data_IF_151822636507
#
_entry.id   IF_151822636507
#
_cell.length_a   1.000
_cell.length_b   1.000
_cell.length_c   1.000
_cell.angle_alpha   90.00
_cell.angle_beta   90.00
_cell.angle_gamma   90.00
#
_symmetry.space_group_name_H-M   'P 1'
#
loop_
_entity.id
_entity.type
_entity.pdbx_description
1 polymer ?
#
# COMPACT_ATOMS: atom_id res chain seq x y z
N UNK A 1 -9.85 10.81 10.06
CA UNK A 1 -9.21 10.62 8.52
C UNK A 1 -8.55 9.40 8.44
N UNK A 2 -7.82 9.79 9.49
CA UNK A 2 -6.83 7.78 9.00
C UNK A 2 -7.93 6.78 9.19
N UNK A 3 -9.22 6.35 9.51
CA UNK A 3 -9.82 5.58 9.73
C UNK A 3 -10.32 5.41 8.35
N UNK A 4 -10.36 6.33 7.73
CA UNK A 4 -10.32 5.81 5.91
C UNK A 4 -9.73 4.90 5.21
N UNK A 5 -8.85 5.17 5.72
CA UNK A 5 -7.60 4.26 4.88
C UNK A 5 -8.05 2.76 5.70
N UNK A 6 -8.81 2.61 6.56
CA UNK A 6 -9.37 0.99 6.66
C UNK A 6 -9.53 0.23 5.78
N UNK A 7 -10.48 0.36 4.70
CA UNK A 7 -10.42 0.31 3.60
C UNK A 7 -9.38 -1.14 3.10
N UNK A 8 -8.60 -0.19 2.94
CA UNK A 8 -6.95 -0.66 2.04
C UNK A 8 -6.38 -1.20 2.75
N UNK A 9 -6.17 -0.82 4.27
CA UNK A 9 -5.90 -1.56 5.77
C UNK A 9 -6.03 -3.43 5.91
N UNK A 10 -7.33 -3.39 5.12
CA UNK A 10 -8.31 -4.55 5.38
C UNK A 10 -7.80 -5.25 4.72
N UNK A 11 -7.89 -4.81 3.31
CA UNK A 11 -7.65 -5.44 1.80
C UNK A 11 -6.11 -6.00 2.20
N UNK A 12 -5.24 -5.13 2.66
CA UNK A 12 -4.03 -5.62 2.96
C UNK A 12 -3.92 -7.04 3.81
N UNK A 13 -4.28 -6.65 5.04
CA UNK A 13 -3.94 -7.49 5.87
C UNK A 13 -5.16 -8.83 5.66
N UNK A 14 -6.45 -9.28 5.25
CA UNK A 14 -6.83 -10.34 4.29
C UNK A 14 -5.93 -10.53 3.20
N UNK A 15 -5.03 -10.11 2.30
CA UNK A 15 -4.15 -10.58 1.74
C UNK A 15 -2.97 -11.18 2.52
N UNK A 16 -2.46 -10.40 3.55
CA UNK A 16 -1.53 -11.24 4.51
C UNK A 16 -1.82 -12.68 4.86
N UNK A 17 -2.74 -12.63 5.70
CA UNK A 17 -3.34 -14.22 5.93
C UNK A 17 -3.47 -14.38 5.29
N UNK A 18 -4.08 -14.55 3.76
CA UNK A 18 -4.00 -15.94 2.92
C UNK A 18 -2.08 -16.09 2.14
N UNK A 19 -1.67 -15.41 2.29
CA UNK A 19 -0.47 -14.98 1.56
C UNK A 19 0.58 -15.93 2.64
N UNK A 20 0.79 -15.36 3.76
CA UNK A 20 1.76 -16.56 4.28
C UNK A 20 1.53 -17.61 4.54
N UNK A 21 0.52 -18.45 4.79
CA UNK A 21 0.54 -19.64 4.38
C UNK A 21 0.55 -19.95 3.00
N UNK A 22 0.15 -19.79 2.09
CA UNK A 22 0.40 -19.76 0.73
C UNK A 22 1.52 -20.29 0.57
N UNK A 23 2.68 -18.97 0.40
CA UNK A 23 3.97 -18.84 -0.17
C UNK A 23 4.74 -20.20 1.08
N UNK A 24 4.51 -20.00 2.05
CA UNK A 24 5.45 -21.18 2.99
C UNK A 24 4.95 -22.84 2.27
N UNK A 25 3.52 -23.36 2.02
CA UNK A 25 3.46 -24.32 1.36
C UNK A 25 3.90 -24.84 -0.08
N UNK A 26 4.00 -23.49 -0.73
CA UNK A 26 4.53 -23.58 -2.01
C UNK A 26 6.12 -23.36 -2.28
N UNK A 27 6.49 -23.01 -1.20
CA UNK A 27 8.50 -22.75 -0.58
C UNK A 27 8.91 -23.54 -1.91
N UNK A 28 8.87 -25.18 -1.66
CA UNK A 28 9.54 -26.16 -2.43
C UNK A 28 9.04 -26.12 -3.64
N UNK A 29 8.56 -25.88 -4.60
CA UNK A 29 7.99 -25.79 -5.76
C UNK A 29 9.00 -25.54 -6.68
N UNK A 30 9.43 -25.93 -7.97
CA UNK A 30 9.98 -25.54 -8.96
C UNK A 30 9.65 -24.13 -9.52
N UNK A 31 8.36 -23.84 -9.80
CA UNK A 31 7.98 -22.90 -10.13
C UNK A 31 7.27 -21.72 -8.67
N UNK A 32 8.02 -21.74 -7.76
CA UNK A 32 7.47 -20.66 -6.84
C UNK A 32 7.86 -19.83 -6.96
N UNK A 33 8.94 -19.40 -7.58
CA UNK A 33 9.38 -17.88 -7.91
C UNK A 33 8.47 -17.39 -9.00
N UNK A 34 8.32 -17.83 -10.02
CA UNK A 34 6.91 -17.53 -11.28
C UNK A 34 5.64 -17.92 -10.14
N UNK A 35 4.81 -17.94 -9.26
CA UNK A 35 4.04 -17.82 -8.57
C UNK A 35 4.13 -16.31 -7.70
N UNK A 36 5.17 -16.07 -6.75
CA UNK A 36 5.33 -15.16 -6.31
C UNK A 36 5.21 -13.71 -7.65
N UNK A 37 5.90 -13.92 -8.24
CA UNK A 37 5.86 -12.52 -9.44
C UNK A 37 4.56 -12.63 -9.99
N UNK A 38 3.96 -13.74 -10.47
CA UNK A 38 2.28 -13.68 -10.20
C UNK A 38 1.74 -12.50 -9.15
N UNK A 39 1.65 -13.20 -8.06
CA UNK A 39 0.96 -12.49 -6.97
C UNK A 39 1.47 -11.31 -6.92
N UNK A 40 2.92 -10.81 -6.94
CA UNK A 40 2.91 -9.06 -6.83
C UNK A 40 2.16 -8.73 -7.84
N UNK A 41 2.11 -8.82 -9.34
CA UNK A 41 1.30 -8.20 -10.45
C UNK A 41 -0.43 -8.16 -10.01
N UNK A 42 -0.68 -9.66 -9.50
CA UNK A 42 -2.22 -9.30 -9.35
C UNK A 42 -2.53 -8.62 -7.49
N UNK A 43 -1.49 -8.60 -7.12
CA UNK A 43 -1.84 -7.87 -5.58
C UNK A 43 -1.71 -5.97 -6.20
N UNK A 44 -0.80 -5.84 -7.09
CA UNK A 44 -0.80 -4.45 -7.77
C UNK A 44 -1.88 -4.11 -8.24
N UNK A 45 -2.41 -4.92 -9.40
CA UNK A 45 -3.37 -4.22 -10.17
C UNK A 45 -4.44 -4.08 -9.27
N UNK A 46 -4.82 -5.53 -8.17
CA UNK A 46 -5.93 -4.90 -7.61
C UNK A 46 -6.29 -3.64 -6.31
N UNK A 47 -4.61 -3.66 -5.96
CA UNK A 47 -4.70 -2.93 -4.85
C UNK A 47 -4.24 -0.94 -5.63
N UNK A 48 -3.94 -1.08 -6.95
CA UNK A 48 -3.59 0.49 -7.41
C UNK A 48 -5.29 0.87 -7.77
N UNK A 49 -6.19 -0.40 -8.42
CA UNK A 49 -7.65 -0.46 -8.68
C UNK A 49 -8.25 0.29 -7.21
N UNK A 50 -8.05 -0.38 -6.53
CA UNK A 50 -8.30 0.17 -4.84
C UNK A 50 -8.19 1.34 -4.73
N UNK A 51 -7.12 2.13 -4.61
CA UNK A 51 -6.11 2.99 -4.42
C UNK A 51 -7.82 4.50 -5.24
N UNK A 52 -7.68 3.73 -6.48
CA UNK A 52 -7.78 4.54 -7.72
C UNK A 52 -9.44 5.04 -7.48
N UNK A 53 -10.08 4.05 -7.53
CA UNK A 53 -11.33 3.72 -6.75
C UNK A 53 -11.50 4.58 -5.28
N UNK A 54 -11.20 4.54 -4.21
CA UNK A 54 -11.16 4.97 -2.85
C UNK A 54 -11.14 6.38 -2.91
N UNK A 55 -9.96 6.80 -3.51
CA UNK A 55 -9.50 7.93 -4.06
C UNK A 55 -10.51 9.34 -4.55
N UNK A 56 -10.92 8.44 -5.47
CA UNK A 56 -11.79 9.02 -6.36
C UNK A 56 -13.53 9.96 -5.96
N UNK A 57 -13.74 8.49 -5.12
CA UNK A 57 -14.84 8.30 -4.88
C UNK A 57 -15.45 8.52 -3.07
N UNK A 58 -14.20 8.88 -2.43
CA UNK A 58 -14.00 8.82 -1.22
C UNK A 58 -14.92 10.24 -0.51
N UNK A 59 -15.10 10.98 -1.06
CA UNK A 59 -15.92 12.27 -0.88
C UNK A 59 -17.31 11.98 -1.31
N UNK A 60 -17.96 10.83 -1.72
CA UNK A 60 -19.19 10.11 -2.43
C UNK A 60 -19.55 9.37 -1.05
N UNK A 61 -18.66 8.89 -0.58
CA UNK A 61 -18.38 7.57 0.21
C UNK A 61 -19.04 8.20 1.68
N UNK A 62 -18.14 9.23 2.39
CA UNK A 62 -18.29 9.85 3.44
C UNK A 62 -19.79 10.54 3.71
N UNK A 63 -20.27 10.87 2.71
CA UNK A 63 -21.55 11.57 2.56
C UNK A 63 -22.66 11.01 2.32
N UNK A 64 -22.89 9.49 2.46
CA UNK A 64 -23.87 8.46 2.08
C UNK A 64 -24.38 8.73 3.82
N UNK A 65 -25.68 8.89 3.43
CA UNK A 65 -26.76 8.66 4.58
C UNK A 65 -27.39 7.59 5.17
N UNK A 66 -27.23 6.73 5.86
CA UNK A 66 -27.92 5.45 5.88
C UNK A 66 -28.37 5.93 7.29
N UNK A 67 -29.67 5.60 6.72
CA UNK A 67 -30.91 5.38 8.05
C UNK A 67 -30.80 6.70 8.93
N UNK A 68 -30.22 7.98 8.00
CA UNK A 68 -30.11 9.47 8.99
C UNK A 68 -28.93 9.96 9.83
N UNK A 69 -28.18 8.82 9.33
CA UNK A 69 -26.78 8.95 10.56
C UNK A 69 -25.57 9.04 8.87
N UNK A 70 -24.97 10.07 9.22
CA UNK A 70 -23.92 10.08 8.20
C UNK A 70 -22.31 9.08 8.57
N UNK A 71 -22.16 8.30 7.42
CA UNK A 71 -20.76 7.41 8.05
C UNK A 71 -20.12 8.32 8.69
N UNK A 72 -19.89 9.55 8.29
CA UNK A 72 -18.43 10.42 8.84
C UNK A 72 -19.21 11.83 9.29
N UNK A 73 -19.18 12.02 10.42
CA UNK A 73 -19.35 13.86 10.77
C UNK A 73 -18.70 14.71 9.83
N UNK A 74 -19.48 15.79 9.23
CA UNK A 74 -18.94 17.03 8.45
C UNK A 74 -17.74 17.83 9.29
N UNK A 75 -17.82 17.69 9.97
CA UNK A 75 -16.74 18.72 11.09
C UNK A 75 -15.21 17.27 10.72
N UNK A 76 -15.13 15.97 9.77
CA UNK A 76 -13.57 15.31 9.29
C UNK A 76 -13.51 15.73 7.91
N UNK A 77 -14.59 16.00 7.02
CA UNK A 77 -14.63 16.38 6.11
C UNK A 77 -13.40 17.12 5.51
N UNK A 78 -13.07 18.50 6.28
CA UNK A 78 -11.64 19.15 5.71
C UNK A 78 -10.53 18.47 6.29
N UNK A 79 -10.27 17.42 6.54
CA UNK A 79 -9.57 16.52 6.37
C UNK A 79 -9.44 14.90 5.55
N UNK A 80 -10.03 15.21 4.67
CA UNK A 80 -10.55 14.23 3.38
C UNK A 80 -9.09 14.00 2.30
N UNK A 81 -8.94 15.22 2.17
CA UNK A 81 -7.24 15.36 1.48
C UNK A 81 -5.89 14.56 1.42
N UNK A 82 -6.48 13.96 3.16
CA UNK A 82 -4.77 13.02 3.50
C UNK A 82 -5.18 11.86 2.81
N UNK A 83 -6.22 11.36 2.59
CA UNK A 83 -6.76 9.90 2.40
C UNK A 83 -6.06 9.33 1.48
N UNK A 84 -5.74 9.73 0.10
CA UNK A 84 -5.05 9.34 -1.06
C UNK A 84 -3.58 8.72 -0.40
N UNK A 85 -2.85 9.63 0.24
CA UNK A 85 -1.90 9.51 0.65
C UNK A 85 -1.50 8.52 1.58
N UNK A 86 -2.51 8.13 2.41
CA UNK A 86 -3.09 7.22 3.47
C UNK A 86 -3.21 5.62 2.85
N UNK A 87 -3.98 6.01 1.95
CA UNK A 87 -4.46 4.54 0.95
C UNK A 87 -3.16 3.84 -0.06
N UNK A 88 -2.21 5.36 -0.63
CA UNK A 88 -1.14 4.49 -1.21
C UNK A 88 -0.09 4.36 -0.19
N UNK A 89 0.18 4.68 1.28
CA UNK A 89 0.62 4.38 2.33
C UNK A 89 0.26 2.67 2.82
N UNK A 90 -0.93 2.32 2.48
CA UNK A 90 -0.97 1.11 3.14
C UNK A 90 -1.09 0.47 1.30
N UNK A 91 -1.11 0.67 0.03
CA UNK A 91 -0.36 -0.10 -0.97
C UNK A 91 0.93 -0.79 -0.73
N UNK A 92 1.70 0.43 -0.59
CA UNK A 92 3.50 0.37 -0.34
C UNK A 92 3.23 -0.99 1.34
N UNK A 93 2.63 -0.96 2.20
CA UNK A 93 2.21 -1.76 3.16
C UNK A 93 1.84 -3.06 2.57
N UNK A 94 1.16 -3.35 1.37
CA UNK A 94 0.85 -4.56 1.08
C UNK A 94 2.53 -5.14 0.03
N UNK A 95 3.00 -4.39 -0.35
CA UNK A 95 3.88 -4.61 -1.64
C UNK A 95 5.35 -5.40 -0.23
N UNK A 96 5.36 -4.24 0.90
CA UNK A 96 6.32 -5.51 1.44
C UNK A 96 5.62 -6.93 2.13
N UNK A 97 4.69 -6.98 1.83
CA UNK A 97 4.27 -8.18 2.62
C UNK A 97 4.46 -9.17 1.41
N UNK A 98 4.38 -8.90 0.63
CA UNK A 98 4.61 -9.35 -0.90
C UNK A 98 6.32 -10.45 -1.20
N UNK A 99 6.86 -8.86 -1.04
CA UNK A 99 8.15 -9.48 -0.66
C UNK A 99 8.58 -10.04 0.16
N UNK A 100 8.25 -9.56 1.68
CA UNK A 100 8.87 -10.71 2.38
C UNK A 100 8.54 -12.11 2.53
N UNK A 101 7.96 -12.95 1.30
CA UNK A 101 8.24 -14.13 0.97
C UNK A 101 9.46 -14.92 0.79
N UNK A 102 10.64 -13.81 0.29
CA UNK A 102 11.51 -14.93 -0.05
C UNK A 102 12.31 -14.74 1.55
N UNK A 103 12.43 -13.60 2.14
CA UNK A 103 13.06 -13.77 3.16
C UNK A 103 12.65 -14.77 4.21
N UNK A 104 11.65 -15.31 4.23
CA UNK A 104 11.21 -16.24 5.42
C UNK A 104 11.45 -17.50 4.54
N UNK A 105 10.73 -18.02 3.03
CA UNK A 105 11.75 -18.69 2.69
C UNK A 105 13.17 -19.21 2.55
N UNK A 106 13.74 -18.30 2.50
CA UNK A 106 15.39 -18.41 2.75
C UNK A 106 15.67 -18.11 4.12
N UNK A 107 14.93 -18.24 5.04
CA UNK A 107 15.00 -18.14 6.91
C UNK A 107 15.88 -17.61 7.23
N UNK A 108 15.55 -15.84 6.52
CA UNK A 108 16.84 -14.78 6.69
C UNK A 108 15.73 -13.80 7.58
N UNK A 109 14.82 -14.39 8.74
CA UNK A 109 13.87 -13.78 9.15
C UNK A 109 14.60 -12.44 9.91
N UNK A 110 16.10 -12.59 10.69
CA UNK A 110 16.79 -12.02 11.03
C UNK A 110 16.54 -10.18 10.23
N UNK A 111 16.38 -10.14 9.21
CA UNK A 111 16.13 -8.99 8.34
C UNK A 111 14.79 -8.01 8.88
N UNK A 112 14.12 -9.08 8.96
CA UNK A 112 12.52 -8.09 9.10
C UNK A 112 12.42 -7.16 10.52
N UNK A 113 13.09 -7.87 11.63
CA UNK A 113 13.06 -6.39 12.78
C UNK A 113 14.12 -5.23 11.93
N UNK A 114 15.00 -5.67 11.36
CA UNK A 114 16.07 -4.99 10.93
C UNK A 114 14.98 -3.67 10.53
N UNK A 115 14.08 -4.14 9.16
CA UNK A 115 13.80 -3.58 8.07
C UNK A 115 12.78 -2.87 8.78
N UNK A 116 12.22 -3.28 9.35
CA UNK A 116 10.61 -2.92 9.95
C UNK A 116 11.61 -1.40 10.66
N UNK A 117 12.44 -2.09 11.79
CA UNK A 117 12.99 -0.89 12.80
C UNK A 117 13.34 0.21 11.52
N UNK A 118 14.16 0.25 10.40
CA UNK A 118 14.47 0.91 9.32
C UNK A 118 13.08 1.97 9.06
N UNK A 119 11.92 1.14 8.67
CA UNK A 119 10.48 1.71 8.63
C UNK A 119 10.50 2.73 9.76
N UNK A 120 10.52 2.42 11.29
CA UNK A 120 9.64 3.34 12.53
C UNK A 120 11.01 4.15 12.60
N UNK A 121 12.04 4.41 12.56
CA UNK A 121 13.13 5.50 12.63
C UNK A 121 12.53 6.57 11.61
N UNK A 122 12.26 5.89 9.99
CA UNK A 122 11.69 6.47 9.25
C UNK A 122 10.88 7.68 9.44
N UNK A 123 9.68 6.75 10.37
CA UNK A 123 8.59 7.73 10.63
C UNK A 123 8.62 8.30 11.19
N UNK A 124 10.02 7.95 12.50
CA UNK A 124 9.50 9.17 13.93
C UNK A 124 10.65 10.63 12.77
N UNK A 125 11.57 9.94 12.18
CA UNK A 125 12.27 11.25 11.95
C UNK A 125 11.27 12.50 10.49
N UNK A 126 10.61 11.10 10.11
CA UNK A 126 9.69 12.11 9.30
C UNK A 126 8.10 13.11 9.67
N UNK A 127 8.24 12.29 10.98
CA UNK A 127 6.96 13.37 11.47
C UNK A 127 7.81 14.17 12.40
N UNK A 128 8.84 14.35 12.55
CA UNK A 128 9.53 15.63 13.35
C UNK A 128 9.77 16.66 12.60
N UNK A 129 10.10 15.78 11.11
CA UNK A 129 10.59 17.03 10.33
C UNK A 129 9.41 17.96 9.40
N UNK A 130 8.22 16.48 9.06
CA UNK A 130 6.82 17.55 8.37
C UNK A 130 5.71 17.78 9.06
N UNK A 131 5.54 17.35 10.47
CA UNK A 131 4.19 17.75 10.78
C UNK A 131 4.38 19.17 11.47
N UNK A 132 5.38 19.88 11.67
CA UNK A 132 5.11 21.50 12.25
C UNK A 132 5.30 22.10 10.85
N UNK A 133 5.05 21.70 9.61
CA UNK A 133 4.93 22.33 8.50
C UNK A 133 4.05 22.30 7.87
N UNK A 134 3.81 20.96 7.76
CA UNK A 134 2.56 20.40 6.85
C UNK A 134 0.78 19.73 8.09
N UNK A 135 1.56 19.80 9.12
CA UNK A 135 0.33 19.80 9.99
C UNK A 135 -0.28 17.91 9.84
N UNK A 136 -1.15 17.85 10.01
CA UNK A 136 -2.07 16.48 9.39
C UNK A 136 -1.34 15.72 8.13
N UNK A 137 -1.15 16.37 7.50
CA UNK A 137 -0.92 16.11 5.85
C UNK A 137 1.10 15.69 6.12
N UNK A 138 1.75 16.28 7.00
CA UNK A 138 2.96 15.77 7.22
C UNK A 138 2.64 14.34 7.97
N UNK A 139 2.23 14.24 8.57
CA UNK A 139 2.12 12.32 9.45
C UNK A 139 1.76 11.31 8.40
N UNK A 140 0.99 11.59 7.58
CA UNK A 140 -0.06 10.91 6.28
C UNK A 140 1.44 10.08 5.63
N UNK A 141 2.56 11.79 5.29
CA UNK A 141 3.72 11.24 4.52
C UNK A 141 4.80 10.60 5.33
N UNK A 142 4.67 10.86 6.12
CA UNK A 142 5.81 10.11 7.32
C UNK A 142 5.11 8.65 7.20
N UNK A 143 3.91 8.54 7.23
CA UNK A 143 3.47 7.45 7.08
C UNK A 143 4.03 6.76 5.79
N UNK A 144 3.47 7.19 5.02
CA UNK A 144 3.86 6.48 3.39
C UNK A 144 5.49 6.44 3.20
N UNK A 145 6.07 7.20 3.71
CA UNK A 145 7.75 7.22 3.25
C UNK A 145 8.15 5.89 4.22
N UNK A 146 7.52 5.96 5.85
CA UNK A 146 8.34 4.67 6.26
C UNK A 146 7.48 3.18 5.46
N UNK A 147 6.71 3.07 5.24
CA UNK A 147 5.78 1.63 4.55
C UNK A 147 6.85 1.92 3.05
N UNK A 148 7.02 2.65 2.37
CA UNK A 148 8.08 2.83 1.55
C UNK A 148 9.53 2.24 1.72
N UNK A 149 9.95 2.79 2.56
CA UNK A 149 10.95 2.77 3.17
C UNK A 149 11.36 0.73 3.56
N UNK A 150 9.78 0.29 3.92
CA UNK A 150 9.64 -0.84 4.40
C UNK A 150 9.62 -1.53 2.96
N UNK A 151 9.14 -1.44 2.30
CA UNK A 151 8.51 -2.42 0.70
C UNK A 151 10.09 -2.20 0.15
N UNK A 152 10.30 -1.01 -0.27
CA UNK A 152 12.08 -1.46 -0.33
C UNK A 152 13.31 -2.08 0.16
N UNK A 153 13.22 -2.03 1.39
CA UNK A 153 14.33 -2.94 2.35
C UNK A 153 14.06 -4.53 2.06
N UNK A 154 12.58 -4.85 2.34
CA UNK A 154 12.34 -5.99 2.01
C UNK A 154 12.64 -6.72 0.69
N UNK A 155 12.61 -5.58 -0.43
CA UNK A 155 12.36 -6.15 -2.30
C UNK A 155 14.00 -6.02 -1.59
N UNK A 156 15.00 -5.24 -1.77
CA UNK A 156 16.34 -5.13 -1.34
C UNK A 156 16.68 -6.62 -0.98
N UNK A 157 16.52 -7.34 0.26
CA UNK A 157 16.53 -8.37 1.25
C UNK A 157 16.60 -9.75 0.52
N UNK A 158 15.10 -9.11 -0.58
CA UNK A 158 14.42 -10.77 -0.87
C UNK A 158 15.64 -10.76 -2.11
N UNK A 159 15.70 -9.81 -3.12
CA UNK A 159 16.41 -9.78 -4.21
C UNK A 159 17.76 -10.26 -4.25
N UNK A 160 18.21 -10.10 -2.90
CA UNK A 160 19.89 -10.72 -2.46
C UNK A 160 19.60 -11.94 -2.37
N UNK A 161 18.86 -12.63 -1.85
CA UNK A 161 19.04 -14.11 -1.20
C UNK A 161 17.95 -14.84 -1.58
N UNK A 162 17.01 -14.70 -2.20
CA UNK A 162 15.85 -15.29 -2.92
C UNK A 162 15.28 -14.16 -4.20
N UNK A 163 16.47 -14.20 -5.55
CA UNK A 163 16.10 -13.51 -6.30
C UNK A 163 15.11 -13.96 -7.28
N UNK A 164 13.69 -13.43 -7.56
CA UNK A 164 12.82 -13.14 -8.17
C UNK A 164 13.24 -12.65 -9.05
N UNK A 165 12.47 -12.98 -10.47
CA UNK A 165 12.19 -12.47 -11.42
C UNK A 165 10.78 -11.70 -12.30
N UNK A 166 10.65 -10.09 -11.14
CA UNK A 166 9.16 -9.49 -11.53
C UNK A 166 9.52 -9.24 -12.99
N UNK A 167 8.20 -8.89 -13.70
CA UNK A 167 7.78 -8.35 -14.56
C UNK A 167 7.36 -6.64 -14.63
N UNK A 168 9.09 -6.22 -14.10
CA UNK A 168 8.53 -4.86 -14.10
C UNK A 168 7.82 -3.88 -15.52
N UNK A 169 7.89 -4.26 -16.80
CA UNK A 169 7.91 -3.42 -17.53
C UNK A 169 5.97 -3.68 -17.94
N UNK A 170 5.40 -4.81 -17.12
CA UNK A 170 3.90 -5.17 -17.63
C UNK A 170 3.66 -4.73 -16.03
N UNK A 171 4.07 -4.71 -14.91
CA UNK A 171 3.71 -3.60 -13.94
C UNK A 171 3.88 -2.03 -13.86
N UNK A 172 4.70 -1.74 -14.89
CA UNK A 172 4.70 -0.14 -15.10
C UNK A 172 3.76 0.34 -16.56
N UNK A 173 3.29 -0.75 -17.18
CA UNK A 173 2.24 -0.48 -18.18
C UNK A 173 0.71 -0.10 -17.11
N UNK A 174 0.06 -1.36 -16.35
CA UNK A 174 -1.02 -1.25 -15.32
C UNK A 174 -0.57 0.08 -14.79
N UNK A 175 0.13 0.10 -13.67
CA UNK A 175 0.00 1.70 -13.36
C UNK A 175 0.17 2.60 -13.74
N UNK A 176 0.53 2.79 -14.96
CA UNK A 176 0.58 3.67 -15.93
C UNK A 176 -0.96 4.02 -16.26
N UNK A 177 -1.54 3.04 -16.95
CA UNK A 177 -3.05 2.82 -17.71
C UNK A 177 -4.11 3.17 -16.29
N UNK A 178 -3.53 2.64 -15.40
CA UNK A 178 -4.88 2.85 -13.87
C UNK A 178 -4.40 4.57 -13.59
N UNK A 179 -3.36 4.73 -13.55
CA UNK A 179 -3.03 6.29 -13.11
C UNK A 179 -3.85 7.30 -13.77
N UNK A 180 -3.75 6.99 -15.43
CA UNK A 180 -4.50 8.06 -16.92
C UNK A 180 -5.59 8.14 -16.79
N UNK A 181 -6.49 6.11 -16.31
CA UNK A 181 -7.72 6.38 -16.55
C UNK A 181 -8.43 7.11 -15.25
N UNK A 182 -7.80 7.33 -13.95
CA UNK A 182 -8.15 7.57 -12.70
C UNK A 182 -7.57 9.17 -13.33
N UNK A 183 -7.02 10.03 -13.58
CA UNK A 183 -6.81 11.18 -13.93
C UNK A 183 -7.84 11.77 -15.13
N UNK A 184 -7.87 10.89 -15.95
CA UNK A 184 -9.36 11.10 -17.03
C UNK A 184 -10.62 11.26 -16.38
N UNK A 185 -10.63 10.65 -15.18
CA UNK A 185 -12.01 10.22 -14.62
C UNK A 185 -11.91 11.85 -13.70
N UNK A 186 -10.98 12.03 -13.03
CA UNK A 186 -10.63 13.09 -12.19
C UNK A 186 -10.79 14.60 -13.12
N UNK A 187 -10.75 15.00 -14.34
CA UNK A 187 -10.41 15.71 -14.91
C UNK A 187 -11.88 16.32 -15.75
N UNK A 188 -12.43 15.11 -15.93
CA UNK A 188 -13.70 15.06 -16.76
C UNK A 188 -15.16 15.37 -15.26
N UNK A 189 -14.66 14.68 -14.21
CA UNK A 189 -15.88 15.33 -12.87
C UNK A 189 -15.30 16.46 -12.43
N UNK A 190 -14.37 17.02 -12.36
CA UNK A 190 -13.70 17.97 -11.25
C UNK A 190 -12.95 19.03 -11.75
N UNK A 191 -12.35 18.93 -12.96
CA UNK A 191 -11.50 19.76 -13.58
C UNK A 191 -12.14 21.01 -14.68
N UNK A 192 -14.00 20.98 -14.54
CA UNK A 192 -14.39 21.89 -15.16
C UNK A 192 -15.38 23.58 -14.04
#
# INVERSE_FOLDING_TARGET
NYKLGIFMMLFVNMFQYAWQPFFLTNAKEENAKEIISKVLTYFTIVGSLMFVLLSLFISDIVQINLLGFSIIGAKYWAGLYIVPVILLAYLFNGLYVVFSAGIYIEEKSIYAPIVAGAGAITNVIANYLLIPYLNIMGAALATLLSYFVMAAGYYIVTQKYYKINYDYYKLFKIELAILFVGTVYYLLMYGG
#
